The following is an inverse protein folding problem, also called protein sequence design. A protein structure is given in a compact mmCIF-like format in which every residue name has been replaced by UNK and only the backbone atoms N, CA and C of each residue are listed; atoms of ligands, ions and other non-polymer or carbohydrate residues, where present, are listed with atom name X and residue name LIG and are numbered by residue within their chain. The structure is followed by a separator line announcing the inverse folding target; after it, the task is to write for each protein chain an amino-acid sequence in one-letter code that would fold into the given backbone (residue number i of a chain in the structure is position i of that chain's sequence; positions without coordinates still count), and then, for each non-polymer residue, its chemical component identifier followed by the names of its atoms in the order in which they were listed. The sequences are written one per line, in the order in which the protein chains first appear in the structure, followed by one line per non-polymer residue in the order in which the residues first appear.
data_IF_264374730311
#
_entry.id   IF_264374730311
#
_cell.length_a   1.000
_cell.length_b   1.000
_cell.length_c   1.000
_cell.angle_alpha   90.00
_cell.angle_beta   90.00
_cell.angle_gamma   90.00
#
_symmetry.space_group_name_H-M   'P 1'
#
loop_
_entity.id
_entity.type
_entity.pdbx_description
1 polymer ?
#
# COMPACT_ATOMS: atom_id res chain seq x y z
N UNK A 1 -51.53 -30.00 8.74
CA UNK A 1 -51.34 -31.64 8.11
C UNK A 1 -50.24 -31.74 8.02
N UNK A 2 -49.06 -32.07 9.25
CA UNK A 2 -49.03 -34.10 9.31
C UNK A 2 -47.44 -33.79 8.12
N UNK A 3 -47.09 -34.77 8.81
CA UNK A 3 -45.99 -35.22 9.31
C UNK A 3 -43.99 -35.03 8.88
N UNK A 4 -43.04 -35.30 9.54
CA UNK A 4 -42.89 -36.46 10.29
C UNK A 4 -41.73 -36.51 10.83
N UNK A 5 -41.25 -36.05 12.74
CA UNK A 5 -39.77 -36.60 13.05
C UNK A 5 -39.58 -37.73 12.64
N UNK A 6 -37.88 -37.82 12.59
CA UNK A 6 -37.30 -39.27 12.34
C UNK A 6 -36.11 -38.95 13.29
N UNK A 7 -36.75 -39.47 15.01
CA UNK A 7 -34.91 -39.71 15.82
C UNK A 7 -33.95 -40.79 14.86
N UNK A 8 -33.16 -41.32 15.24
CA UNK A 8 -32.30 -41.98 15.26
C UNK A 8 -31.42 -41.93 16.01
N UNK A 9 -31.25 -42.71 17.11
CA UNK A 9 -30.09 -42.42 18.55
C UNK A 9 -29.24 -43.52 18.26
N UNK A 10 -27.70 -42.78 18.76
CA UNK A 10 -26.50 -43.54 18.93
C UNK A 10 -25.97 -44.28 17.88
N UNK A 11 -24.62 -44.18 17.91
CA UNK A 11 -23.80 -45.19 18.01
C UNK A 11 -22.24 -44.37 18.19
N UNK A 12 -22.13 -44.42 19.18
CA UNK A 12 -21.02 -43.48 19.81
C UNK A 12 -19.21 -44.07 19.77
N UNK A 13 -18.74 -44.04 18.95
CA UNK A 13 -17.32 -44.68 18.18
C UNK A 13 -16.56 -43.49 18.81
N UNK A 14 -16.04 -43.93 20.39
CA UNK A 14 -14.64 -43.11 20.53
C UNK A 14 -13.66 -44.05 19.99
N UNK A 15 -12.70 -43.39 19.24
CA UNK A 15 -11.08 -43.65 18.52
C UNK A 15 -10.63 -42.61 19.06
N UNK A 16 -10.02 -42.20 20.04
CA UNK A 16 -8.52 -41.36 19.92
C UNK A 16 -7.54 -41.76 18.88
N UNK A 17 -7.38 -40.88 18.29
CA UNK A 17 -6.39 -40.68 17.43
C UNK A 17 -5.87 -39.52 16.81
N UNK A 18 -5.00 -38.37 17.60
CA UNK A 18 -4.59 -37.24 17.29
C UNK A 18 -3.32 -37.68 16.40
N UNK A 19 -3.79 -37.32 15.02
CA UNK A 19 -2.43 -37.48 13.95
C UNK A 19 -2.63 -36.32 13.40
N UNK A 20 -2.37 -35.42 14.36
CA UNK A 20 -1.94 -33.80 13.68
C UNK A 20 -0.61 -34.09 12.87
N UNK A 21 -1.01 -33.91 11.65
CA UNK A 21 0.51 -34.36 10.71
C UNK A 21 0.95 -32.75 10.91
N UNK A 22 1.81 -32.21 11.69
CA UNK A 22 2.64 -31.15 11.80
C UNK A 22 3.58 -31.54 10.30
N UNK A 23 3.19 -30.59 9.50
CA UNK A 23 4.29 -30.30 8.18
C UNK A 23 4.95 -29.42 8.89
N UNK A 24 6.07 -29.92 9.44
CA UNK A 24 7.24 -28.82 10.20
C UNK A 24 7.36 -28.66 9.05
N UNK A 25 6.77 -27.49 8.20
CA UNK A 25 7.74 -26.43 7.56
C UNK A 25 8.91 -25.93 7.53
N UNK A 26 10.01 -26.54 8.05
CA UNK A 26 11.14 -25.79 9.04
C UNK A 26 11.95 -24.83 7.62
N UNK A 27 11.06 -23.59 7.31
CA UNK A 27 11.29 -22.44 6.74
C UNK A 27 12.81 -21.96 7.90
N UNK A 28 13.92 -22.53 6.75
CA UNK A 28 15.43 -22.16 7.31
C UNK A 28 15.44 -20.64 8.40
N UNK A 29 15.63 -21.02 9.92
CA UNK A 29 15.48 -19.67 10.54
C UNK A 29 16.46 -18.76 10.30
N UNK A 30 17.73 -19.36 9.43
CA UNK A 30 18.35 -18.42 8.49
C UNK A 30 17.93 -17.39 7.47
N UNK A 31 17.30 -17.60 7.33
CA UNK A 31 16.51 -16.49 6.27
C UNK A 31 15.46 -15.43 7.09
N UNK A 32 14.85 -15.83 8.21
CA UNK A 32 14.29 -14.93 9.04
C UNK A 32 15.29 -14.25 10.09
N UNK A 33 16.54 -14.52 10.26
CA UNK A 33 17.15 -13.93 11.16
C UNK A 33 18.36 -13.22 10.63
N UNK A 34 18.26 -13.27 8.77
CA UNK A 34 19.35 -12.15 8.02
C UNK A 34 17.63 -11.09 7.91
N UNK A 35 16.79 -10.85 8.11
CA UNK A 35 16.01 -10.14 7.73
C UNK A 35 16.10 -9.20 9.14
N UNK A 36 16.38 -9.64 10.23
CA UNK A 36 16.01 -8.98 11.71
C UNK A 36 17.04 -8.35 12.24
N UNK A 37 18.10 -7.94 11.49
CA UNK A 37 18.96 -6.99 11.98
C UNK A 37 18.87 -5.55 11.40
N UNK A 38 17.72 -5.49 11.22
CA UNK A 38 17.29 -3.87 10.77
C UNK A 38 16.65 -3.48 12.43
N UNK A 39 17.17 -2.28 12.33
CA UNK A 39 16.97 -1.77 14.06
C UNK A 39 15.71 -0.92 13.44
N UNK A 40 15.17 -0.94 12.19
CA UNK A 40 14.34 -0.15 12.27
C UNK A 40 13.14 -0.81 11.05
N UNK A 41 11.32 -0.67 10.88
CA UNK A 41 10.83 -1.81 11.04
C UNK A 41 10.02 -0.98 9.56
N UNK A 42 9.57 -1.52 8.93
CA UNK A 42 8.34 -0.82 7.62
C UNK A 42 7.29 -0.68 7.49
N UNK A 43 6.51 0.52 7.71
CA UNK A 43 5.00 0.14 8.41
C UNK A 43 4.09 0.15 7.39
N UNK A 44 3.26 0.85 7.08
CA UNK A 44 2.32 1.00 6.07
C UNK A 44 1.96 2.03 4.88
N UNK A 45 1.24 1.68 3.76
CA UNK A 45 1.43 2.52 2.82
C UNK A 45 0.45 4.05 3.34
N UNK A 46 1.61 5.22 2.96
CA UNK A 46 1.10 6.14 3.31
C UNK A 46 0.14 6.86 1.87
N UNK A 47 0.36 6.77 0.84
CA UNK A 47 -0.17 6.71 -0.80
C UNK A 47 0.96 6.65 -1.30
N UNK A 48 -0.40 5.95 -2.77
CA UNK A 48 0.44 6.17 -4.41
C UNK A 48 0.19 7.17 -4.74
N UNK A 49 1.44 8.28 -5.28
CA UNK A 49 1.51 8.87 -6.43
C UNK A 49 1.32 8.82 -7.10
N UNK A 50 0.54 9.76 -8.16
CA UNK A 50 -0.27 9.49 -9.81
C UNK A 50 -0.20 11.30 -10.02
N UNK A 51 1.11 10.89 -11.42
CA UNK A 51 1.31 11.82 -11.99
C UNK A 51 0.19 12.13 -12.94
N UNK A 52 -0.77 13.51 -13.46
CA UNK A 52 -1.54 13.82 -14.03
C UNK A 52 -1.39 14.94 -15.00
N UNK A 53 -1.67 14.84 -16.34
CA UNK A 53 -1.67 15.74 -16.91
C UNK A 53 -2.49 17.44 -16.94
N UNK A 54 -3.78 17.15 -16.10
CA UNK A 54 -4.98 18.25 -15.70
C UNK A 54 -5.26 17.65 -14.40
N UNK A 55 -4.68 18.41 -13.42
CA UNK A 55 -4.94 18.12 -11.95
C UNK A 55 -6.70 18.25 -11.55
N UNK A 56 -7.42 19.10 -12.23
CA UNK A 56 -9.05 19.65 -12.15
C UNK A 56 -10.02 18.65 -12.79
N UNK A 57 -9.56 17.97 -13.83
CA UNK A 57 -9.76 17.10 -14.49
C UNK A 57 -10.04 15.58 -13.94
N UNK A 58 -8.62 15.16 -13.33
CA UNK A 58 -8.80 14.16 -12.17
C UNK A 58 -9.20 14.27 -11.13
N UNK A 59 -9.00 15.32 -10.56
CA UNK A 59 -10.06 15.16 -8.91
C UNK A 59 -11.37 15.23 -9.55
N UNK A 60 -12.17 15.43 -10.62
CA UNK A 60 -13.37 15.55 -10.98
C UNK A 60 -13.77 13.79 -11.23
N UNK A 61 -12.98 13.34 -11.59
CA UNK A 61 -12.86 11.50 -11.60
C UNK A 61 -13.40 11.30 -10.47
N UNK A 62 -12.20 11.38 -9.53
CA UNK A 62 -12.26 10.91 -8.21
C UNK A 62 -13.64 10.94 -7.63
N UNK A 63 -13.44 12.30 -7.26
CA UNK A 63 -14.92 12.76 -6.79
C UNK A 63 -16.24 12.85 -6.97
N UNK A 64 -16.62 13.39 -8.59
CA UNK A 64 -17.59 13.23 -9.20
C UNK A 64 -18.18 11.97 -10.01
N UNK A 65 -17.42 11.26 -10.34
CA UNK A 65 -17.56 9.96 -10.91
C UNK A 65 -17.49 8.84 -10.14
N UNK A 66 -16.75 8.79 -9.02
CA UNK A 66 -16.57 7.47 -8.60
C UNK A 66 -16.67 7.85 -6.68
N UNK A 67 -17.07 9.34 -6.57
CA UNK A 67 -17.85 9.32 -5.38
C UNK A 67 -16.59 9.53 -4.17
N UNK A 68 -15.53 9.48 -4.28
CA UNK A 68 -14.61 9.84 -3.16
C UNK A 68 -14.73 11.01 -2.46
N UNK A 69 -14.10 11.20 -1.69
CA UNK A 69 -13.74 12.28 -0.74
C UNK A 69 -12.50 12.80 -1.42
N UNK A 70 -12.42 14.23 -2.12
CA UNK A 70 -11.39 14.62 -2.44
C UNK A 70 -11.13 15.78 -1.81
N UNK A 71 -9.55 16.06 -1.65
CA UNK A 71 -9.48 17.47 -0.89
C UNK A 71 -9.42 18.91 -1.84
N UNK A 72 -9.21 20.28 -1.50
CA UNK A 72 -8.55 21.52 -2.15
C UNK A 72 -7.27 20.98 -3.17
N UNK A 73 -7.06 21.74 -3.76
CA UNK A 73 -5.96 21.58 -4.48
C UNK A 73 -4.82 22.68 -4.17
N UNK A 74 -3.40 21.90 -3.51
CA UNK A 74 -2.54 22.52 -2.71
C UNK A 74 -1.53 22.90 -3.26
N UNK A 75 -0.59 24.00 -3.73
CA UNK A 75 0.37 24.67 -4.07
C UNK A 75 1.67 23.87 -3.15
N UNK A 76 2.98 23.49 -3.80
CA UNK A 76 3.77 23.17 -2.74
C UNK A 76 5.11 23.62 -3.86
N UNK A 77 5.47 24.79 -3.69
CA UNK A 77 6.50 25.62 -4.66
C UNK A 77 7.53 25.05 -4.52
N UNK A 78 8.12 24.76 -3.11
CA UNK A 78 9.32 23.81 -2.30
C UNK A 78 9.63 22.90 -3.80
N UNK A 79 8.81 21.83 -3.66
CA UNK A 79 8.30 20.68 -4.33
C UNK A 79 7.98 20.24 -6.00
N UNK A 80 7.82 22.45 -6.35
CA UNK A 80 7.69 21.89 -7.75
C UNK A 80 6.23 21.23 -8.25
N UNK A 81 5.31 21.07 -7.38
CA UNK A 81 4.26 20.31 -7.74
C UNK A 81 2.68 21.28 -7.06
N UNK A 82 1.83 20.98 -7.87
CA UNK A 82 0.53 20.81 -7.51
C UNK A 82 0.01 19.66 -6.85
N UNK A 83 -0.69 19.22 -5.55
CA UNK A 83 -1.09 18.10 -5.15
C UNK A 83 -2.52 18.49 -4.62
N UNK A 84 -3.37 17.42 -4.71
CA UNK A 84 -4.71 16.59 -4.39
C UNK A 84 -4.63 15.57 -3.81
N UNK A 85 -5.68 15.10 -2.74
CA UNK A 85 -5.71 14.32 -2.13
C UNK A 85 -6.91 13.60 -2.07
N UNK A 86 -7.03 12.29 -2.84
CA UNK A 86 -8.08 11.19 -2.32
C UNK A 86 -7.89 10.57 -1.52
N UNK A 87 -9.14 10.61 -0.84
CA UNK A 87 -9.25 9.33 0.82
C UNK A 87 -9.55 8.17 0.68
N UNK A 88 -9.41 7.11 0.58
CA UNK A 88 -9.49 6.41 0.26
C UNK A 88 -9.85 5.07 2.01
N UNK A 89 -9.99 5.85 3.04
CA UNK A 89 -9.95 5.01 4.20
C UNK A 89 -8.90 3.83 4.73
N UNK A 90 -8.13 3.61 4.06
CA UNK A 90 -6.86 2.80 4.89
C UNK A 90 -5.61 3.65 4.03
N UNK A 91 -5.53 4.42 2.54
CA UNK A 91 -4.84 5.30 2.34
C UNK A 91 -4.92 6.28 1.99
N UNK A 92 -3.82 7.12 0.99
CA UNK A 92 -4.52 8.23 0.03
C UNK A 92 -4.05 8.04 -1.62
N UNK A 93 -4.60 8.45 -2.18
CA UNK A 93 -3.95 8.60 -3.71
C UNK A 93 -3.71 10.36 -3.44
N UNK A 94 -2.12 10.26 -4.00
CA UNK A 94 -1.95 11.53 -4.19
C UNK A 94 -1.97 11.98 -5.65
N UNK A 95 -2.34 12.74 -6.23
CA UNK A 95 -2.63 13.37 -7.71
C UNK A 95 -2.07 14.86 -7.79
N UNK A 96 -0.73 14.47 -8.19
CA UNK A 96 0.32 15.43 -8.58
C UNK A 96 0.47 16.56 -9.97
N UNK A 97 0.57 17.29 -10.19
CA UNK A 97 0.42 18.10 -11.53
C UNK A 97 2.02 19.23 -11.46
N UNK A 98 2.51 19.18 -11.92
CA UNK A 98 3.92 20.26 -12.50
C UNK A 98 3.03 21.79 -12.06
N UNK A 99 3.97 22.01 -11.63
CA UNK A 99 4.30 23.40 -10.74
C UNK A 99 5.38 24.28 -10.99
N UNK A 100 5.50 25.63 -12.02
CA UNK A 100 7.12 25.72 -12.26
C UNK A 100 7.48 25.03 -13.46
N UNK A 101 8.56 25.76 -13.71
CA UNK A 101 9.07 25.01 -15.55
C UNK A 101 9.91 23.92 -14.95
N UNK A 102 10.63 24.18 -13.46
CA UNK A 102 11.55 22.73 -13.52
C UNK A 102 10.75 21.77 -12.41
N UNK A 103 9.45 21.46 -12.31
CA UNK A 103 8.77 20.87 -11.59
C UNK A 103 9.48 19.58 -11.91
N UNK A 104 9.85 18.26 -11.00
CA UNK A 104 10.74 17.26 -11.40
C UNK A 104 9.76 16.19 -12.17
N UNK A 105 8.45 15.95 -11.81
CA UNK A 105 7.89 15.29 -12.61
C UNK A 105 7.50 15.71 -13.97
N UNK A 106 8.18 16.72 -14.77
CA UNK A 106 7.38 17.09 -15.67
C UNK A 106 8.11 16.36 -17.02
N UNK A 107 9.71 15.73 -16.38
CA UNK A 107 9.82 14.90 -17.39
C UNK A 107 9.37 13.69 -17.82
N UNK A 108 8.69 13.06 -16.58
CA UNK A 108 7.73 11.74 -16.66
C UNK A 108 6.40 11.89 -17.50
N UNK A 109 5.73 13.38 -17.20
CA UNK A 109 4.51 13.50 -17.78
C UNK A 109 4.93 13.36 -19.64
N UNK A 110 6.20 14.45 -19.71
CA UNK A 110 6.59 14.43 -21.24
C UNK A 110 6.43 12.98 -21.85
N UNK A 111 6.69 11.80 -21.20
CA UNK A 111 7.05 10.48 -22.16
C UNK A 111 5.76 9.64 -21.84
N UNK A 112 4.92 10.06 -20.18
CA UNK A 112 3.53 9.69 -20.18
C UNK A 112 2.42 10.54 -20.31
N UNK A 113 2.26 10.92 -21.31
CA UNK A 113 1.04 12.15 -21.49
C UNK A 113 0.40 11.88 -21.03
N UNK A 114 -0.47 10.48 -21.20
CA UNK A 114 -1.91 10.50 -20.18
C UNK A 114 -1.65 10.66 -18.63
N UNK A 115 -1.00 10.45 -18.03
CA UNK A 115 -0.46 10.50 -16.66
C UNK A 115 0.12 9.04 -16.75
N UNK A 116 0.25 8.75 -14.91
CA UNK A 116 0.41 7.62 -14.55
C UNK A 116 1.00 7.22 -13.49
N UNK A 117 1.08 6.25 -12.43
CA UNK A 117 1.59 6.24 -11.37
C UNK A 117 3.13 6.11 -11.19
N UNK A 118 2.85 7.17 -10.11
CA UNK A 118 4.82 7.79 -10.39
C UNK A 118 5.72 7.22 -9.16
N UNK A 119 5.12 7.01 -7.80
CA UNK A 119 6.11 6.35 -7.09
C UNK A 119 4.45 5.76 -6.00
N UNK A 120 5.14 4.91 -4.77
CA UNK A 120 4.80 4.96 -3.60
C UNK A 120 5.84 5.64 -2.50
N UNK A 121 4.82 5.75 -1.65
CA UNK A 121 5.50 6.03 -0.29
C UNK A 121 4.96 5.35 1.25
N UNK A 122 5.63 4.49 1.64
CA UNK A 122 5.94 3.38 2.63
C UNK A 122 6.66 4.24 4.19
N UNK A 123 5.48 4.04 5.07
CA UNK A 123 6.06 5.03 6.63
C UNK A 123 7.22 3.93 6.67
N UNK A 124 8.01 4.73 8.11
CA UNK A 124 9.02 3.90 8.70
C UNK A 124 8.87 4.42 10.18
N UNK A 125 9.77 3.36 10.94
CA UNK A 125 8.93 4.24 12.57
C UNK A 125 10.23 4.98 13.04
N UNK A 126 11.32 4.84 12.31
CA UNK A 126 12.58 5.51 12.38
C UNK A 126 12.92 6.40 10.97
N UNK A 127 13.11 7.39 10.38
CA UNK A 127 13.84 7.44 8.90
C UNK A 127 15.47 7.46 9.35
N UNK A 128 15.63 7.96 10.24
CA UNK A 128 16.99 8.84 10.56
C UNK A 128 18.25 7.35 10.41
N UNK A 129 17.60 5.83 11.24
CA UNK A 129 17.59 4.71 11.25
C UNK A 129 17.95 3.97 9.79
N UNK A 130 16.50 4.26 9.33
CA UNK A 130 16.79 3.60 7.95
C UNK A 130 17.18 4.43 7.03
N UNK A 131 17.95 5.32 6.49
CA UNK A 131 18.78 6.37 5.89
C UNK A 131 19.77 5.70 6.40
N UNK A 132 20.15 5.29 7.72
CA UNK A 132 22.00 5.19 8.13
C UNK A 132 21.98 3.78 7.45
N UNK A 133 21.15 2.76 8.07
CA UNK A 133 21.20 1.17 7.66
C UNK A 133 21.13 1.06 5.94
N UNK A 134 20.53 1.93 5.08
CA UNK A 134 20.27 1.43 3.78
C UNK A 134 21.59 2.05 3.54
N UNK A 135 22.50 3.79 3.89
CA UNK A 135 23.48 3.95 3.30
C UNK A 135 24.32 2.72 3.26
N UNK A 136 24.51 1.98 4.79
CA UNK A 136 25.70 0.34 4.71
C UNK A 136 25.63 -0.47 4.00
N UNK A 137 24.04 -0.96 3.93
CA UNK A 137 23.79 -1.71 3.36
C UNK A 137 23.69 -1.07 1.41
N UNK A 138 24.63 -1.89 0.65
CA UNK A 138 24.46 -0.94 -0.84
C UNK A 138 23.71 -1.86 -1.58
N UNK A 139 22.43 -0.43 -1.37
CA UNK A 139 21.30 -0.92 -2.32
C UNK A 139 21.61 0.57 -3.61
N UNK A 140 21.71 -0.28 -4.26
CA UNK A 140 21.88 0.67 -5.61
C UNK A 140 20.85 0.95 -6.43
N UNK A 141 20.02 1.99 -6.27
CA UNK A 141 18.91 2.90 -6.93
C UNK A 141 19.61 3.83 -7.21
#
# INVERSE_FOLDING_TARGET
MAASMCWVTGLFCRINGIIQTKRNLSVSQTLVQKITDSLWKLGRLNHVAIAVPDLEKAKSVYQNVLGAQVSETVPLPEHGVYTVFVELGNTKLELLHPLGQNSPISGFLQKNKAGGMHHICIEVDDIKEAMSDLKKKTFGF
#
